data_IF_981730053098
#
_entry.id   IF_981730053098
#
_cell.length_a   1.000
_cell.length_b   1.000
_cell.length_c   1.000
_cell.angle_alpha   90.00
_cell.angle_beta   90.00
_cell.angle_gamma   90.00
#
_symmetry.space_group_name_H-M   'P 1'
#
loop_
_entity.id
_entity.type
_entity.pdbx_description
1 polymer ?
#
# COMPACT_ATOMS: atom_id res chain seq x y z
N UNK A 1 -10.33 -24.31 0.21
CA UNK A 1 -9.65 -23.51 0.33
C UNK A 1 -10.26 -21.70 0.42
N UNK A 2 -9.58 -21.42 1.31
CA UNK A 2 -9.84 -20.25 1.55
C UNK A 2 -9.81 -18.45 0.42
N UNK A 3 -10.43 -17.95 0.12
CA UNK A 3 -10.79 -17.09 -0.90
C UNK A 3 -10.43 -16.01 -0.34
N UNK A 4 -9.45 -15.26 -0.77
CA UNK A 4 -9.47 -13.60 -0.16
C UNK A 4 -9.84 -13.28 -2.07
N UNK A 5 -10.39 -11.79 -1.13
CA UNK A 5 -11.21 -10.61 -2.26
C UNK A 5 -10.40 -9.32 -1.87
N UNK A 6 -10.26 -8.98 -2.85
CA UNK A 6 -10.12 -7.67 -2.89
C UNK A 6 -10.99 -6.49 -3.72
N UNK A 7 -11.12 -5.19 -2.78
CA UNK A 7 -12.09 -4.17 -2.65
C UNK A 7 -12.15 -3.25 -2.57
N UNK A 8 -12.29 -2.06 -3.46
CA UNK A 8 -11.96 -0.97 -3.49
C UNK A 8 -12.97 0.05 -2.20
N UNK A 9 -12.35 0.50 -1.22
CA UNK A 9 -13.42 1.05 -0.32
C UNK A 9 -14.18 2.37 -1.05
N UNK A 10 -15.54 2.07 -0.45
CA UNK A 10 -16.81 3.03 -1.61
C UNK A 10 -17.81 3.39 -0.42
N UNK A 11 -17.66 2.69 1.12
CA UNK A 11 -18.50 3.66 2.31
C UNK A 11 -17.85 3.70 3.26
N UNK A 12 -18.23 4.79 4.03
CA UNK A 12 -17.59 5.26 5.32
C UNK A 12 -17.47 3.96 5.90
N UNK A 13 -18.45 3.06 6.26
CA UNK A 13 -18.01 2.01 6.84
C UNK A 13 -16.88 1.03 6.58
N UNK A 14 -16.82 1.07 5.70
CA UNK A 14 -15.58 0.20 4.62
C UNK A 14 -13.92 1.07 5.18
N UNK A 15 -14.52 2.60 4.89
CA UNK A 15 -13.36 3.37 5.89
C UNK A 15 -13.28 2.98 7.10
N UNK A 16 -13.66 3.27 7.82
CA UNK A 16 -13.55 2.83 9.46
C UNK A 16 -12.60 1.44 9.44
N UNK A 17 -12.95 0.48 9.20
CA UNK A 17 -12.35 -1.07 8.68
C UNK A 17 -10.92 -0.13 8.35
N UNK A 18 -10.64 0.02 7.16
CA UNK A 18 -9.75 0.35 6.90
C UNK A 18 -8.25 0.92 8.33
N UNK A 19 -9.20 2.61 8.66
CA UNK A 19 -8.31 3.11 9.64
C UNK A 19 -8.40 1.90 10.58
N UNK A 20 -8.89 1.12 10.98
CA UNK A 20 -8.94 0.24 12.14
C UNK A 20 -7.94 -0.84 11.74
N UNK A 21 -7.31 -1.33 10.58
CA UNK A 21 -5.86 -1.93 10.77
C UNK A 21 -5.29 -1.13 10.43
N UNK A 22 -4.56 0.23 10.08
CA UNK A 22 -3.71 0.92 9.89
C UNK A 22 -3.54 1.24 11.78
N UNK A 23 -4.86 1.50 12.53
CA UNK A 23 -4.50 1.84 13.61
C UNK A 23 -3.71 0.38 14.21
N UNK A 24 -4.06 -1.11 13.95
CA UNK A 24 -3.21 -1.70 14.47
C UNK A 24 -1.87 -2.13 14.31
N UNK A 25 -1.94 -1.74 12.60
CA UNK A 25 -0.19 -2.20 11.82
C UNK A 25 0.51 -0.99 12.54
N UNK A 26 0.39 0.08 12.44
CA UNK A 26 1.24 1.19 12.69
C UNK A 26 1.40 2.04 13.77
N UNK A 27 0.15 1.92 14.34
CA UNK A 27 -0.13 2.59 15.54
C UNK A 27 0.55 1.73 16.52
N UNK A 28 -0.50 0.66 17.10
CA UNK A 28 -0.24 -0.61 18.18
C UNK A 28 1.21 -1.21 17.80
N UNK A 29 1.69 -1.77 16.71
CA UNK A 29 2.48 -2.61 16.46
C UNK A 29 3.59 -1.62 16.61
N UNK A 30 3.68 -1.03 15.38
CA UNK A 30 4.89 0.11 14.48
C UNK A 30 5.25 1.47 16.10
N UNK A 31 4.06 1.41 16.25
CA UNK A 31 4.07 2.53 17.86
C UNK A 31 4.26 3.96 16.95
N UNK A 32 4.12 4.24 15.56
CA UNK A 32 3.56 5.51 15.13
C UNK A 32 2.87 5.84 15.46
N UNK A 33 2.95 7.74 16.40
CA UNK A 33 1.63 8.20 16.70
C UNK A 33 0.87 8.54 15.70
N UNK A 34 -0.76 8.52 16.21
CA UNK A 34 -1.94 9.01 15.29
C UNK A 34 -2.13 9.71 14.37
N UNK A 35 -1.08 10.71 15.33
CA UNK A 35 -1.55 12.25 14.15
C UNK A 35 -0.45 11.83 13.23
N UNK A 36 0.65 11.06 13.03
CA UNK A 36 1.49 10.59 12.15
C UNK A 36 0.63 9.86 11.29
N UNK A 37 0.25 8.84 11.19
CA UNK A 37 -0.71 8.35 10.52
C UNK A 37 -1.52 8.54 10.01
N UNK A 38 -2.35 9.35 10.88
CA UNK A 38 -3.96 10.04 10.08
C UNK A 38 -3.50 11.42 9.52
N UNK A 39 -3.00 11.71 8.83
CA UNK A 39 -2.69 12.85 7.87
C UNK A 39 -3.37 13.73 7.58
N UNK A 40 -4.71 13.42 7.85
CA UNK A 40 -5.77 14.42 7.12
C UNK A 40 -5.98 14.38 5.39
N UNK A 41 -5.04 13.79 4.88
CA UNK A 41 -4.93 13.43 3.45
C UNK A 41 -5.78 12.28 2.47
N UNK A 42 -6.48 11.26 3.44
CA UNK A 42 -7.60 10.38 3.19
C UNK A 42 -8.34 10.72 2.34
N UNK A 43 -9.43 11.75 2.80
CA UNK A 43 -10.33 12.45 1.70
C UNK A 43 -9.94 12.66 0.30
N UNK A 44 -8.42 12.46 -0.05
CA UNK A 44 -8.09 12.73 -0.79
C UNK A 44 -7.38 11.36 -2.18
N UNK A 45 -7.62 10.29 -1.11
CA UNK A 45 -7.03 9.00 -1.44
C UNK A 45 -8.20 8.27 -1.54
N UNK A 46 -7.82 7.13 -2.89
CA UNK A 46 -8.48 5.74 -2.65
C UNK A 46 -7.65 4.64 -1.94
N UNK A 47 -8.51 3.81 -1.62
CA UNK A 47 -8.11 3.11 -0.30
C UNK A 47 -8.75 1.55 -0.70
N UNK A 48 -8.21 0.54 -0.61
CA UNK A 48 -8.17 -0.63 -0.95
C UNK A 48 -8.22 -1.71 0.39
N UNK A 49 -9.12 -3.03 0.98
CA UNK A 49 -9.31 -3.47 1.78
C UNK A 49 -9.28 -5.01 0.62
N UNK A 50 -8.22 -6.12 1.74
CA UNK A 50 -8.37 -7.63 1.58
C UNK A 50 -8.93 -8.32 2.41
N UNK A 51 -10.27 -9.11 1.59
CA UNK A 51 -11.03 -9.56 2.80
C UNK A 51 -10.70 -11.64 2.78
N UNK A 52 -10.22 -12.10 3.81
CA UNK A 52 -10.60 -13.62 4.12
C UNK A 52 -11.75 -14.04 4.38
N UNK A 53 -12.71 -14.75 3.57
CA UNK A 53 -13.58 -14.53 3.44
C UNK A 53 -14.23 -13.05 4.27
N UNK A 54 -15.11 -13.07 4.96
CA UNK A 54 -16.14 -12.14 5.51
C UNK A 54 -14.73 -11.55 6.40
N UNK A 55 -13.49 -11.75 6.91
CA UNK A 55 -12.76 -11.00 8.21
C UNK A 55 -11.64 -10.07 6.69
N UNK A 56 -11.44 -8.70 7.33
CA UNK A 56 -10.47 -8.07 6.59
C UNK A 56 -9.39 -7.90 6.99
N UNK A 57 -8.36 -8.03 6.07
CA UNK A 57 -7.22 -8.35 7.04
C UNK A 57 -6.15 -7.85 6.26
N UNK A 58 -6.57 -6.38 5.32
CA UNK A 58 -5.05 -5.86 4.82
C UNK A 58 -5.62 -4.74 4.12
N UNK A 59 -5.32 -3.70 4.06
CA UNK A 59 -5.21 -2.22 3.54
C UNK A 59 -4.55 -1.45 2.82
N UNK A 60 -4.53 -0.98 1.86
CA UNK A 60 -3.60 0.10 0.90
C UNK A 60 -4.58 1.23 0.83
N UNK A 61 -3.58 2.94 0.62
CA UNK A 61 -4.19 3.51 0.14
C UNK A 61 -2.81 4.44 -0.91
N UNK A 62 -4.24 4.81 -1.82
CA UNK A 62 -3.31 5.65 -3.40
C UNK A 62 -3.50 6.70 -3.64
N UNK A 63 -2.73 7.74 -3.74
CA UNK A 63 -2.50 9.28 -3.28
C UNK A 63 -2.46 9.48 -4.59
N UNK A 64 -2.65 10.35 -5.49
CA UNK A 64 -2.41 10.77 -6.44
C UNK A 64 -1.38 12.58 -5.99
N UNK A 65 -0.24 12.40 -6.73
CA UNK A 65 1.06 13.12 -5.95
C UNK A 65 1.37 13.56 -7.66
N UNK A 66 1.10 15.10 -7.56
CA UNK A 66 1.52 15.67 -8.62
C UNK A 66 0.48 15.33 -9.72
N UNK A 67 0.27 15.41 -10.80
CA UNK A 67 -0.55 15.20 -12.16
C UNK A 67 -0.55 14.18 -12.77
N UNK A 68 0.33 12.89 -12.75
CA UNK A 68 0.62 11.92 -12.70
C UNK A 68 1.23 11.09 -12.44
N UNK A 69 1.78 11.00 -10.85
CA UNK A 69 2.14 10.22 -10.01
C UNK A 69 1.25 9.60 -9.20
N UNK A 70 1.22 8.36 -9.30
CA UNK A 70 0.09 7.75 -8.32
C UNK A 70 0.93 7.45 -7.21
N UNK A 71 1.01 7.90 -5.74
CA UNK A 71 1.71 7.15 -4.82
C UNK A 71 1.26 5.47 -3.85
N UNK A 72 1.63 4.66 -3.66
CA UNK A 72 1.09 3.86 -2.81
C UNK A 72 1.35 4.13 -1.23
N UNK A 73 0.76 4.24 -0.32
CA UNK A 73 1.10 4.50 0.70
C UNK A 73 0.23 3.55 1.85
N UNK A 74 0.09 3.20 3.18
CA UNK A 74 -0.51 2.69 4.22
C UNK A 74 -0.74 1.15 4.19
N UNK A 75 0.17 0.38 2.84
CA UNK A 75 -0.02 -1.09 3.35
C UNK A 75 0.45 -1.60 4.25
N UNK A 76 -0.93 -2.53 4.61
CA UNK A 76 -0.41 -2.88 6.07
C UNK A 76 -1.17 -4.26 5.74
N UNK A 77 -0.62 -5.64 6.61
CA UNK A 77 -1.40 -6.45 6.67
C UNK A 77 -0.97 -7.18 8.10
N UNK A 78 -2.44 -7.75 8.67
CA UNK A 78 -2.65 -7.81 10.01
C UNK A 78 -1.47 -9.16 10.23
N UNK A 79 -0.93 -8.92 11.64
CA UNK A 79 0.19 -9.84 12.04
C UNK A 79 -0.11 -11.43 11.70
N UNK A 80 -1.32 -11.63 11.81
CA UNK A 80 -1.54 -13.23 11.63
C UNK A 80 -1.66 -13.55 10.32
N UNK A 81 -1.73 -13.13 9.35
CA UNK A 81 -2.18 -13.13 7.99
C UNK A 81 -0.77 -12.69 6.88
N UNK A 82 0.27 -12.61 7.96
CA UNK A 82 1.63 -12.43 6.70
C UNK A 82 2.15 -13.70 6.28
N UNK A 83 2.92 -13.39 5.07
CA UNK A 83 3.30 -14.22 4.65
C UNK A 83 2.31 -15.37 4.24
N UNK A 84 1.71 -15.07 3.84
CA UNK A 84 0.26 -15.85 3.14
C UNK A 84 0.07 -15.29 1.71
N UNK A 85 1.07 -14.37 1.54
CA UNK A 85 0.61 -13.80 -0.58
C UNK A 85 -0.47 -12.95 -0.05
N UNK A 86 -0.97 -12.70 0.98
CA UNK A 86 -2.05 -11.29 1.37
C UNK A 86 -1.52 -9.53 0.67
N UNK A 87 -0.63 -9.56 0.86
CA UNK A 87 0.29 -8.20 0.68
C UNK A 87 0.84 -8.00 -0.75
N UNK A 88 0.95 -9.49 -1.34
CA UNK A 88 1.17 -9.26 -2.90
C UNK A 88 0.16 -9.43 -3.60
N UNK A 89 -1.31 -10.49 -3.30
CA UNK A 89 -2.77 -10.03 -3.84
C UNK A 89 -3.17 -8.34 -4.15
N UNK A 90 -2.70 -7.36 -2.38
CA UNK A 90 -3.58 -6.49 -2.80
C UNK A 90 -1.89 -5.74 -3.46
N UNK A 91 -0.71 -5.55 -3.76
CA UNK A 91 -0.51 -4.60 -4.36
C UNK A 91 -0.57 -5.24 -5.79
N UNK A 92 -0.85 -6.49 -6.08
CA UNK A 92 -0.55 -6.61 -7.58
C UNK A 92 -2.01 -6.02 -8.12
N UNK A 93 -3.13 -6.13 -7.79
CA UNK A 93 -4.25 -5.46 -7.84
C UNK A 93 -4.23 -4.44 -7.83
N UNK A 94 -3.68 -3.13 -6.94
CA UNK A 94 -3.67 -2.20 -6.92
C UNK A 94 -3.03 -1.59 -8.48
N UNK A 95 -1.94 -2.01 -7.97
CA UNK A 95 -0.83 -1.77 -9.65
C UNK A 95 -1.72 -2.35 -10.58
N UNK A 96 -2.35 -2.88 -10.95
CA UNK A 96 -3.41 -3.22 -11.75
C UNK A 96 -4.30 -1.99 -12.28
N UNK A 97 -4.89 -1.59 -11.44
CA UNK A 97 -5.70 -0.08 -11.51
C UNK A 97 -4.56 0.80 -12.11
N UNK A 98 -3.72 0.77 -11.79
CA UNK A 98 -3.30 2.81 -11.97
C UNK A 98 -1.76 2.27 -13.24
N UNK A 99 -1.54 1.16 -13.23
CA UNK A 99 -0.61 0.69 -14.56
C UNK A 99 -1.38 0.74 -15.80
N UNK A 100 -2.26 0.86 -15.87
CA UNK A 100 -3.10 0.42 -17.62
C UNK A 100 -2.93 1.96 -17.61
N UNK A 101 -3.07 3.24 -16.64
CA UNK A 101 -3.45 4.60 -17.32
C UNK A 101 -1.87 5.12 -18.36
N UNK A 102 -2.24 5.85 -19.26
CA UNK A 102 -1.49 6.86 -19.50
C UNK A 102 -0.57 7.73 -18.88
N UNK A 103 0.42 8.04 -19.37
CA UNK A 103 1.83 8.80 -18.87
C UNK A 103 1.50 9.14 -16.96
N UNK A 104 1.45 7.79 -16.41
CA UNK A 104 1.45 7.92 -14.64
C UNK A 104 2.68 6.93 -14.54
N UNK A 105 3.02 7.09 -13.63
CA UNK A 105 4.51 6.47 -12.71
C UNK A 105 3.51 5.84 -11.79
N UNK A 106 3.64 4.70 -11.18
CA UNK A 106 3.49 4.57 -9.92
C UNK A 106 4.99 4.66 -8.72
N UNK A 107 4.70 5.00 -7.37
CA UNK A 107 5.69 5.42 -6.33
C UNK A 107 5.45 4.76 -5.43
N UNK A 108 6.62 4.60 -4.02
CA UNK A 108 6.36 4.71 -2.84
C UNK A 108 7.86 4.50 -1.92
N UNK A 109 7.04 4.91 -0.94
CA UNK A 109 8.40 4.64 -0.04
C UNK A 109 8.38 3.52 1.07
N UNK A 110 9.50 2.65 0.99
CA UNK A 110 9.70 1.48 1.45
C UNK A 110 10.75 1.38 2.80
N UNK A 111 9.88 0.79 3.77
CA UNK A 111 10.91 0.89 4.46
C UNK A 111 11.88 -0.47 4.31
N UNK A 112 12.85 0.18 4.71
CA UNK A 112 14.48 -1.02 4.26
C UNK A 112 14.27 -2.44 4.68
N UNK A 113 13.82 -2.94 5.51
CA UNK A 113 13.45 -4.32 5.98
C UNK A 113 12.37 -4.95 4.90
N UNK A 114 11.43 -4.19 4.58
CA UNK A 114 10.72 -4.81 3.29
C UNK A 114 11.32 -4.20 1.84
N UNK A 115 12.08 -4.17 1.43
CA UNK A 115 12.55 -3.55 -0.18
C UNK A 115 12.27 -4.27 -0.92
N UNK A 116 12.75 -5.75 -0.42
CA UNK A 116 12.96 -6.87 -1.04
C UNK A 116 11.52 -7.53 -1.86
N UNK A 117 10.72 -7.36 -0.91
CA UNK A 117 9.11 -7.59 -1.26
C UNK A 117 8.64 -6.80 -2.44
N UNK A 118 8.93 -5.75 -2.52
CA UNK A 118 8.41 -4.71 -3.36
C UNK A 118 9.27 -4.83 -4.64
N UNK A 119 11.00 -4.80 -4.68
CA UNK A 119 11.64 -5.77 -5.70
C UNK A 119 11.27 -6.76 -6.53
N UNK A 120 10.59 -7.55 -5.78
CA UNK A 120 10.09 -8.98 -6.00
C UNK A 120 8.78 -8.44 -7.19
N UNK A 121 8.12 -7.68 -6.60
CA UNK A 121 6.67 -7.01 -7.57
C UNK A 121 7.20 -6.00 -8.97
N UNK A 122 8.19 -6.05 -8.75
CA UNK A 122 8.96 -4.95 -9.74
C UNK A 122 8.79 -3.64 -9.96
N UNK A 123 9.12 -3.52 -8.39
CA UNK A 123 9.99 -2.19 -8.24
C UNK A 123 11.29 -1.48 -8.24
N UNK A 124 11.67 -0.26 -8.37
CA UNK A 124 13.05 -0.72 -8.33
C UNK A 124 13.15 0.88 -7.51
N UNK A 125 14.86 0.65 -6.40
CA UNK A 125 14.87 1.77 -5.47
C UNK A 125 15.43 3.02 -6.63
N UNK A 126 15.19 4.38 -6.10
CA UNK A 126 15.99 5.35 -6.78
C UNK A 126 15.95 6.53 -5.80
N UNK A 127 17.01 6.95 -5.78
CA UNK A 127 17.40 8.02 -4.81
C UNK A 127 17.85 7.95 -3.68
N UNK A 128 18.14 8.66 -2.71
CA UNK A 128 19.27 7.69 -1.16
C UNK A 128 18.22 7.52 -0.04
N UNK A 129 18.74 6.86 0.13
CA UNK A 129 17.95 6.45 1.73
C UNK A 129 18.01 8.02 2.52
N UNK A 130 16.62 7.87 3.27
CA UNK A 130 15.82 8.60 3.87
C UNK A 130 15.76 8.16 5.29
N UNK A 131 15.26 8.84 6.45
CA UNK A 131 14.16 8.51 7.59
C UNK A 131 12.75 9.18 7.40
N UNK A 132 11.75 8.48 7.93
CA UNK A 132 10.47 8.83 7.55
C UNK A 132 9.96 8.19 8.71
N UNK A 133 9.31 9.27 9.90
CA UNK A 133 8.93 8.43 10.88
C UNK A 133 9.96 8.03 11.68
N UNK A 134 11.58 8.26 11.87
CA UNK A 134 12.34 7.57 12.32
C UNK A 134 12.70 6.14 12.45
N UNK A 135 11.84 5.80 10.92
CA UNK A 135 12.46 4.32 10.15
C UNK A 135 13.16 4.74 9.16
N UNK A 136 13.92 4.24 8.63
CA UNK A 136 15.14 4.28 7.46
C UNK A 136 14.29 3.45 6.06
N UNK A 137 13.66 4.52 5.08
CA UNK A 137 12.76 4.41 3.86
C UNK A 137 13.96 4.04 2.59
N UNK A 138 13.27 4.15 1.57
CA UNK A 138 14.30 4.59 0.43
C UNK A 138 12.96 4.87 -0.76
N UNK A 139 12.95 5.63 -1.64
CA UNK A 139 11.70 5.60 -2.36
C UNK A 139 11.94 4.55 -3.46
N UNK A 140 10.88 4.47 -4.74
CA UNK A 140 10.74 2.82 -5.54
C UNK A 140 9.72 3.67 -6.44
N UNK A 141 9.86 3.09 -7.71
CA UNK A 141 9.32 3.72 -8.77
C UNK A 141 8.78 1.82 -9.35
N UNK A 142 7.95 2.02 -9.76
CA UNK A 142 6.92 0.42 -10.47
C UNK A 142 7.90 0.33 -11.72
N UNK A 143 9.00 -0.27 -12.57
CA UNK A 143 8.86 -0.59 -13.37
C UNK A 143 7.84 -1.31 -14.33
N UNK A 144 7.22 -0.20 -15.72
CA UNK A 144 6.36 -1.49 -16.22
C UNK A 144 6.89 -2.33 -16.95
N UNK A 145 5.77 -3.08 -17.18
CA UNK A 145 6.23 -4.20 -18.15
C UNK A 145 6.31 -3.80 -19.32
N UNK A 146 7.60 -4.38 -19.97
CA UNK A 146 7.53 -3.66 -21.37
C UNK A 146 6.84 -4.89 -22.66
N UNK A 147 5.33 -4.95 -22.55
CA UNK A 147 4.63 -6.08 -23.76
C UNK A 147 4.84 -5.82 -24.68
N UNK A 148 5.59 -4.56 -25.75
CA UNK A 148 5.71 -5.01 -26.93
C UNK A 148 7.26 -5.59 -27.50
N UNK A 149 7.31 -6.51 -26.68
CA UNK A 149 8.70 -7.08 -27.16
C UNK A 149 8.72 -8.49 -27.14
#
# INVERSE_FOLDING_TARGET
>A
MTELKFKKVKTKSEMEISFRIRNLVFCDEQKISKEIEFDNLDHLCEHFLVYKEETPIATGRVRLKDNNIYKIERVAVLSNYRKSKVGSLLMKEIIKIYSGLKDTKIILHSQLAVQKFYRNLNFSPYGEKFLEDGIPHIAMVFNEYNSGV
#
